data_IF_072546869932
#
_entry.id   IF_072546869932
#
_cell.length_a   1.000
_cell.length_b   1.000
_cell.length_c   1.000
_cell.angle_alpha   90.00
_cell.angle_beta   90.00
_cell.angle_gamma   90.00
#
_symmetry.space_group_name_H-M   'P 1'
#
loop_
_entity.id
_entity.type
_entity.pdbx_description
1 polymer ?
#
# COMPACT_ATOMS: atom_id res chain seq x y z
N UNK A 1 6.02 13.14 11.38
CA UNK A 1 7.19 12.63 10.90
C UNK A 1 7.11 12.66 9.71
N UNK A 2 8.31 13.30 9.41
CA UNK A 2 8.46 13.20 7.25
C UNK A 2 9.35 12.01 7.28
N UNK A 3 9.78 11.61 5.69
CA UNK A 3 10.39 11.02 5.08
C UNK A 3 11.81 10.92 5.49
N UNK A 4 12.12 11.79 5.87
CA UNK A 4 13.50 11.99 6.29
C UNK A 4 14.18 11.19 7.01
N UNK A 5 13.19 12.27 8.34
CA UNK A 5 13.13 11.33 9.74
C UNK A 5 12.65 9.78 9.77
N UNK A 6 12.05 9.36 8.78
CA UNK A 6 11.76 7.99 8.99
C UNK A 6 12.64 7.20 8.66
N UNK A 7 13.31 7.76 7.52
CA UNK A 7 14.88 7.33 6.73
C UNK A 7 16.31 7.46 7.76
N UNK A 8 15.92 8.49 8.39
CA UNK A 8 17.27 8.91 9.56
C UNK A 8 16.43 7.46 10.93
N UNK A 9 15.83 7.12 11.05
CA UNK A 9 15.33 6.08 12.06
C UNK A 9 15.11 4.63 11.78
N UNK A 10 14.79 4.56 10.30
CA UNK A 10 14.93 3.34 9.38
C UNK A 10 15.35 2.60 8.61
N UNK A 11 15.70 1.55 8.53
CA UNK A 11 16.52 1.02 7.01
C UNK A 11 15.26 0.54 6.83
N UNK A 12 15.04 0.56 5.16
CA UNK A 12 14.29 0.51 3.84
C UNK A 12 15.01 -1.04 3.40
N UNK A 13 14.36 -2.13 3.45
CA UNK A 13 14.82 -3.24 2.97
C UNK A 13 13.46 -3.87 2.38
N UNK A 14 13.64 -5.12 1.66
CA UNK A 14 13.28 -6.15 0.75
C UNK A 14 12.73 -7.44 2.04
N UNK A 15 11.99 -7.99 2.29
CA UNK A 15 11.12 -8.53 3.46
C UNK A 15 11.74 -10.43 2.24
N UNK A 16 13.27 -10.35 2.39
CA UNK A 16 13.29 -11.36 1.93
C UNK A 16 13.30 -12.89 2.64
N UNK A 17 13.11 -13.95 2.48
CA UNK A 17 12.92 -15.44 3.61
C UNK A 17 14.06 -15.02 4.81
N UNK A 18 15.34 -14.80 4.42
CA UNK A 18 16.52 -14.49 5.70
C UNK A 18 15.86 -13.73 6.60
N UNK A 19 15.51 -12.30 5.96
CA UNK A 19 15.59 -11.71 6.83
C UNK A 19 14.48 -11.84 7.90
N UNK A 20 13.18 -12.15 7.28
CA UNK A 20 11.99 -12.68 8.15
C UNK A 20 11.88 -13.18 9.36
N UNK A 21 13.02 -14.02 8.64
CA UNK A 21 13.57 -15.06 9.72
C UNK A 21 14.44 -14.33 10.70
N UNK A 22 15.04 -13.77 10.36
CA UNK A 22 16.17 -13.06 11.51
C UNK A 22 15.22 -11.92 12.21
N UNK A 23 14.10 -11.45 12.00
CA UNK A 23 13.30 -10.13 12.47
C UNK A 23 12.80 -10.90 13.58
N UNK A 24 12.31 -9.70 14.70
CA UNK A 24 11.37 -10.34 15.86
C UNK A 24 10.08 -10.21 15.34
N UNK A 25 9.31 -10.87 16.49
CA UNK A 25 8.03 -10.85 16.25
C UNK A 25 7.01 -9.37 15.81
N UNK A 26 6.57 -9.21 14.74
CA UNK A 26 5.72 -8.01 14.21
C UNK A 26 4.05 -8.28 14.34
N UNK A 27 3.68 -7.43 15.47
CA UNK A 27 2.04 -6.97 15.42
C UNK A 27 1.63 -6.11 15.61
N UNK A 28 0.54 -5.54 14.34
CA UNK A 28 -0.03 -4.61 13.82
C UNK A 28 -1.39 -4.28 15.02
N UNK A 29 -1.67 -5.54 16.19
CA UNK A 29 -2.60 -5.77 17.13
C UNK A 29 -3.33 -6.74 16.93
N UNK A 30 -4.38 -7.13 17.99
CA UNK A 30 -5.07 -8.04 17.93
C UNK A 30 -6.45 -8.14 17.38
N UNK A 31 -7.27 -6.95 16.58
CA UNK A 31 -8.64 -7.82 15.90
C UNK A 31 -8.08 -8.36 15.12
N UNK A 32 -9.02 -8.95 14.60
CA UNK A 32 -9.47 -9.82 13.55
C UNK A 32 -8.56 -9.54 12.39
N UNK A 33 -8.69 -8.08 11.78
CA UNK A 33 -8.54 -7.76 10.48
C UNK A 33 -6.60 -8.05 10.81
N UNK A 34 -5.88 -7.07 11.88
CA UNK A 34 -4.76 -6.98 12.43
C UNK A 34 -4.33 -8.56 12.42
N UNK A 35 -4.60 -9.22 13.17
CA UNK A 35 -4.39 -10.72 13.45
C UNK A 35 -4.20 -11.28 11.71
N UNK A 36 -4.86 -10.81 10.91
CA UNK A 36 -4.59 -11.40 9.22
C UNK A 36 -3.13 -10.82 8.32
N UNK A 37 -3.58 -9.40 9.17
CA UNK A 37 -2.28 -8.54 8.85
C UNK A 37 -1.20 -9.41 9.19
N UNK A 38 -0.97 -9.61 10.71
CA UNK A 38 0.23 -10.44 11.16
C UNK A 38 0.48 -11.65 11.10
N UNK A 39 -0.26 -12.50 10.39
CA UNK A 39 -0.28 -14.01 9.82
C UNK A 39 0.10 -14.03 8.56
N UNK A 40 -0.23 -12.78 7.92
CA UNK A 40 0.62 -12.61 6.07
C UNK A 40 1.88 -12.09 6.20
N UNK A 41 2.36 -11.34 6.86
CA UNK A 41 3.40 -10.90 7.40
C UNK A 41 3.93 -12.23 7.45
N UNK A 42 3.78 -12.49 8.70
CA UNK A 42 4.83 -13.84 9.41
C UNK A 42 4.91 -15.29 7.90
N UNK A 43 3.83 -15.56 7.64
CA UNK A 43 3.67 -16.55 6.84
C UNK A 43 3.31 -16.37 5.29
N UNK A 44 2.77 -15.59 4.69
CA UNK A 44 2.76 -15.19 2.98
C UNK A 44 3.78 -14.56 2.78
N UNK A 45 3.73 -13.65 3.34
CA UNK A 45 4.68 -12.51 2.06
C UNK A 45 5.54 -13.11 1.92
N UNK A 46 6.60 -13.75 2.26
CA UNK A 46 8.17 -14.58 1.65
C UNK A 46 7.14 -15.58 0.21
N UNK A 47 5.94 -16.00 0.25
CA UNK A 47 5.54 -17.22 -0.70
C UNK A 47 4.95 -16.60 -1.61
N UNK A 48 4.08 -15.21 -1.52
CA UNK A 48 4.13 -13.99 -2.16
C UNK A 48 5.02 -13.57 -3.02
N UNK A 49 6.46 -12.83 -2.54
CA UNK A 49 7.43 -12.80 -3.32
C UNK A 49 8.02 -14.04 -4.30
N UNK A 50 7.98 -15.27 -3.67
CA UNK A 50 8.54 -16.18 -4.35
C UNK A 50 7.57 -16.69 -5.72
N UNK A 51 6.39 -16.23 -5.43
CA UNK A 51 5.59 -16.52 -6.66
C UNK A 51 5.10 -15.71 -7.61
N UNK A 52 5.88 -14.42 -7.21
CA UNK A 52 5.97 -13.16 -7.39
C UNK A 52 4.58 -12.47 -8.25
N UNK A 53 3.56 -13.11 -6.68
CA UNK A 53 1.91 -12.16 -6.49
C UNK A 53 2.25 -11.05 -5.57
N UNK A 54 3.28 -10.80 -5.21
CA UNK A 54 3.75 -9.64 -4.54
C UNK A 54 5.27 -9.28 -4.10
N UNK A 55 5.37 -8.25 -3.91
CA UNK A 55 6.58 -7.74 -3.46
C UNK A 55 6.70 -6.84 -2.01
N UNK A 56 7.18 -7.49 -1.03
CA UNK A 56 7.08 -6.84 0.50
C UNK A 56 8.41 -6.17 1.02
N UNK A 57 8.25 -5.39 1.40
CA UNK A 57 9.16 -4.09 2.08
C UNK A 57 9.23 -4.40 3.12
N UNK A 58 10.22 -3.71 4.15
CA UNK A 58 10.11 -3.47 5.38
C UNK A 58 10.98 -1.93 6.22
N UNK A 59 10.39 -1.62 7.07
CA UNK A 59 11.13 -0.53 7.88
C UNK A 59 11.81 -1.25 8.99
N UNK A 60 12.61 -1.11 8.88
CA UNK A 60 13.39 -1.72 10.30
C UNK A 60 14.63 -0.93 11.36
N UNK A 61 14.16 -0.72 12.37
CA UNK A 61 15.13 0.15 13.61
C UNK A 61 16.50 0.40 12.60
N UNK A 62 17.59 0.98 12.47
CA UNK A 62 18.55 0.98 12.33
C UNK A 62 19.31 0.73 13.71
N UNK A 63 18.75 1.38 14.94
CA UNK A 63 19.54 0.49 16.01
C UNK A 63 19.22 -1.43 16.26
N UNK A 64 18.50 -1.23 15.43
CA UNK A 64 17.79 -3.08 15.97
C UNK A 64 17.41 -3.27 14.37
N UNK A 65 18.29 -3.71 13.63
CA UNK A 65 17.77 -4.02 12.35
C UNK A 65 16.98 -5.11 12.04
N UNK A 66 16.74 -5.92 13.28
CA UNK A 66 15.27 -7.43 13.48
C UNK A 66 14.23 -6.63 13.82
N UNK A 67 14.31 -5.65 14.41
CA UNK A 67 12.50 -4.86 14.53
C UNK A 67 12.14 -3.98 13.64
N UNK A 68 11.08 -4.79 13.03
CA UNK A 68 10.14 -4.19 12.12
C UNK A 68 9.78 -3.42 12.85
N UNK A 69 9.52 -2.01 12.07
CA UNK A 69 8.29 -0.67 12.41
C UNK A 69 6.95 -0.66 11.44
N UNK A 70 7.18 -1.33 9.99
CA UNK A 70 6.01 -1.17 9.14
C UNK A 70 6.66 -2.19 8.26
N UNK A 71 5.81 -2.92 7.96
CA UNK A 71 5.42 -3.51 6.76
C UNK A 71 4.93 -3.32 5.20
N UNK A 72 4.83 -3.35 4.35
CA UNK A 72 3.87 -3.26 3.07
C UNK A 72 4.23 -4.23 2.04
N UNK A 73 2.89 -4.38 1.17
CA UNK A 73 3.20 -5.21 0.01
C UNK A 73 2.76 -4.68 -0.86
N UNK A 74 3.52 -4.52 -2.25
CA UNK A 74 3.10 -4.06 -3.62
C UNK A 74 3.05 -5.08 -4.70
N UNK A 75 1.92 -5.28 -5.49
CA UNK A 75 1.83 -5.99 -6.92
C UNK A 75 1.50 -5.11 -8.04
N UNK A 76 1.59 -5.75 -8.91
CA UNK A 76 1.13 -5.16 -10.24
C UNK A 76 -0.44 -5.16 -10.19
N UNK A 77 -0.97 -4.01 -10.84
CA UNK A 77 -2.44 -3.86 -11.13
C UNK A 77 -2.94 -2.76 -12.44
N UNK A 78 -4.18 -2.50 -12.30
CA UNK A 78 -4.41 -1.98 -13.17
C UNK A 78 -6.22 -1.58 -12.96
N UNK A 79 -6.37 0.07 -13.63
CA UNK A 79 -8.13 0.75 -13.41
C UNK A 79 -8.41 0.10 -14.24
N UNK A 80 -9.32 -0.41 -14.57
CA UNK A 80 -9.74 -0.99 -15.55
C UNK A 80 -11.44 0.21 -15.46
N UNK A 81 -11.53 0.71 -16.95
CA UNK A 81 -12.37 1.73 -17.11
C UNK A 81 -14.08 0.47 -17.43
N UNK A 82 -14.31 0.66 -16.52
CA UNK A 82 -16.26 0.29 -16.78
C UNK A 82 -17.22 1.25 -16.64
N UNK A 83 -18.23 0.63 -16.72
CA UNK A 83 -19.51 1.15 -17.20
C UNK A 83 -20.15 1.99 -15.36
N UNK A 84 -19.54 0.97 -14.44
CA UNK A 84 -19.66 1.45 -13.07
C UNK A 84 -18.80 2.20 -12.99
N UNK A 85 -17.80 3.03 -13.49
CA UNK A 85 -17.02 3.93 -12.85
C UNK A 85 -18.05 5.29 -13.28
N UNK A 86 -18.48 6.20 -12.55
CA UNK A 86 -19.11 7.40 -12.96
C UNK A 86 -19.16 8.36 -14.35
N UNK A 87 -19.31 8.86 -15.34
CA UNK A 87 -19.17 9.80 -15.84
C UNK A 87 -17.97 10.54 -15.83
N UNK A 88 -18.10 11.26 -14.30
CA UNK A 88 -17.11 12.47 -14.16
C UNK A 88 -15.71 11.62 -13.86
N UNK A 89 -15.51 11.00 -13.15
CA UNK A 89 -14.43 9.81 -12.88
C UNK A 89 -13.90 9.39 -14.56
N UNK A 90 -14.70 8.82 -15.38
CA UNK A 90 -14.07 8.42 -16.84
C UNK A 90 -13.29 9.87 -17.07
N UNK A 91 -14.12 10.71 -17.51
CA UNK A 91 -14.01 11.93 -17.62
C UNK A 91 -12.34 12.94 -17.41
N UNK A 92 -12.39 12.57 -16.61
CA UNK A 92 -11.24 13.02 -15.03
C UNK A 92 -9.64 11.92 -15.73
N UNK A 93 -10.11 11.01 -15.79
CA UNK A 93 -8.77 9.73 -16.11
C UNK A 93 -8.38 10.22 -17.50
N UNK A 94 -9.70 10.70 -18.63
CA UNK A 94 -8.78 10.42 -20.00
C UNK A 94 -8.74 12.40 -20.41
N UNK A 95 -9.18 13.52 -19.78
CA UNK A 95 -8.25 14.83 -19.41
C UNK A 95 -7.50 14.68 -19.28
N UNK A 96 -6.89 14.44 -17.98
CA UNK A 96 -5.62 14.47 -17.29
C UNK A 96 -4.64 13.89 -18.52
N UNK A 97 -4.79 12.65 -19.17
CA UNK A 97 -4.12 11.96 -20.33
C UNK A 97 -3.38 13.02 -21.11
N UNK A 98 -3.92 13.48 -22.25
CA UNK A 98 -3.89 14.23 -23.58
C UNK A 98 -3.78 13.44 -24.27
N UNK A 99 -4.05 11.70 -24.25
CA UNK A 99 -3.99 10.70 -25.07
C UNK A 99 -4.97 11.25 -25.93
N UNK A 100 -4.01 11.04 -27.20
CA UNK A 100 -5.11 10.46 -29.01
C UNK A 100 -5.98 9.67 -28.75
N UNK A 101 -5.75 8.67 -27.87
CA UNK A 101 -6.45 7.30 -28.28
C UNK A 101 -7.20 7.36 -27.06
N UNK A 102 -8.61 6.91 -28.03
CA UNK A 102 -9.73 6.86 -27.26
C UNK A 102 -10.25 5.66 -26.78
N UNK A 103 -9.30 4.44 -27.23
CA UNK A 103 -9.53 2.88 -26.37
C UNK A 103 -8.62 2.57 -25.42
N UNK A 104 -8.31 3.47 -24.69
CA UNK A 104 -7.56 2.56 -23.48
C UNK A 104 -8.60 2.48 -22.18
N UNK A 105 -8.37 1.18 -22.38
CA UNK A 105 -9.51 0.71 -21.23
C UNK A 105 -9.32 0.66 -20.06
N UNK A 106 -7.89 0.44 -20.06
CA UNK A 106 -6.74 -0.03 -18.66
C UNK A 106 -5.74 1.38 -18.10
N UNK A 107 -5.90 1.72 -16.81
CA UNK A 107 -4.70 2.36 -16.49
C UNK A 107 -3.87 1.58 -15.53
N UNK A 108 -2.53 1.76 -16.01
CA UNK A 108 -1.25 0.97 -15.33
C UNK A 108 -1.76 1.48 -13.70
N UNK A 109 -1.37 0.21 -12.81
CA UNK A 109 -1.29 0.67 -11.24
C UNK A 109 -0.80 -0.34 -10.54
N UNK A 110 -0.25 0.34 -9.47
CA UNK A 110 0.47 -0.77 -8.55
C UNK A 110 -0.63 -0.97 -7.30
N UNK A 111 -0.89 -1.83 -6.63
CA UNK A 111 -1.75 -2.19 -5.56
C UNK A 111 -0.95 -2.59 -4.81
N UNK A 112 -1.44 -1.44 -3.49
CA UNK A 112 -0.89 -1.65 -2.23
C UNK A 112 -1.78 -2.10 -1.16
N UNK A 113 -1.20 -4.23 -1.24
CA UNK A 113 -2.43 -5.01 -0.87
C UNK A 113 -2.84 -4.89 0.39
N UNK A 114 -1.12 -5.04 1.11
CA UNK A 114 -1.06 -4.88 3.21
C UNK A 114 -0.38 -3.94 3.37
N UNK A 115 -0.76 -3.22 3.96
CA UNK A 115 0.59 -2.26 5.05
C UNK A 115 -0.31 -2.08 6.56
N UNK A 116 1.20 -2.47 7.07
CA UNK A 116 0.71 -2.57 8.72
C UNK A 116 1.87 -1.69 9.39
N UNK A 117 1.87 -1.28 10.41
CA UNK A 117 2.85 -0.64 11.44
C UNK A 117 2.25 -1.37 12.67
N UNK A 118 3.66 -2.13 13.01
CA UNK A 118 3.64 -2.24 14.17
C UNK A 118 3.51 -1.55 16.11
N UNK A 119 2.26 -1.67 16.50
CA UNK A 119 1.16 -1.79 17.96
C UNK A 119 2.32 -0.68 18.43
N UNK A 120 3.94 -1.36 18.64
CA UNK A 120 4.45 -0.23 19.66
C UNK A 120 5.04 1.32 18.85
N UNK A 121 4.76 1.26 17.69
CA UNK A 121 4.73 2.29 16.42
C UNK A 121 3.78 3.11 16.55
N UNK A 122 2.66 2.42 16.46
CA UNK A 122 1.30 3.07 16.24
C UNK A 122 1.38 4.68 16.90
N UNK A 123 0.63 5.67 15.90
CA UNK A 123 0.41 6.90 16.78
C UNK A 123 1.32 8.21 16.67
N UNK A 124 2.69 6.99 16.38
CA UNK A 124 3.75 8.42 16.25
C UNK A 124 4.45 8.88 14.59
N UNK A 125 3.49 8.49 13.76
CA UNK A 125 3.59 9.36 12.30
C UNK A 125 4.04 8.29 11.31
N UNK A 126 4.87 7.51 11.84
CA UNK A 126 5.42 6.16 11.05
C UNK A 126 4.46 5.36 9.66
N UNK A 127 3.23 5.31 9.99
CA UNK A 127 2.27 5.09 9.22
C UNK A 127 2.07 5.39 7.83
N UNK A 128 2.05 7.28 8.25
CA UNK A 128 1.81 8.36 7.28
C UNK A 128 3.11 9.01 6.32
N UNK A 129 3.94 8.47 7.46
CA UNK A 129 5.31 8.88 6.47
C UNK A 129 5.76 7.96 5.93
N UNK A 130 5.35 6.04 5.81
CA UNK A 130 5.88 5.35 5.11
C UNK A 130 4.63 5.54 4.06
N UNK A 131 3.63 5.98 3.72
CA UNK A 131 2.50 6.16 2.96
C UNK A 131 2.93 7.23 1.92
N UNK A 132 4.01 8.32 2.40
CA UNK A 132 4.69 9.52 1.44
C UNK A 132 5.64 8.86 1.15
N UNK A 133 6.05 8.18 1.51
CA UNK A 133 7.63 7.59 1.19
C UNK A 133 7.15 6.12 0.02
N UNK A 134 5.92 5.42 0.35
CA UNK A 134 5.13 4.31 -0.81
C UNK A 134 4.92 5.29 -2.11
N UNK A 135 4.38 6.61 -2.24
CA UNK A 135 4.08 7.29 -3.37
C UNK A 135 5.44 7.78 -3.46
N UNK A 136 6.56 8.26 -3.21
CA UNK A 136 7.75 8.59 -3.97
C UNK A 136 8.28 7.66 -4.45
N UNK A 137 7.89 6.50 -4.13
CA UNK A 137 8.70 4.89 -5.23
C UNK A 137 8.07 5.17 -6.78
N UNK A 138 6.55 5.80 -6.65
CA UNK A 138 6.24 5.30 -7.95
C UNK A 138 6.05 6.83 -8.63
N UNK A 139 6.57 7.94 -8.26
CA UNK A 139 6.69 9.06 -8.65
C UNK A 139 8.03 9.49 -9.71
N UNK A 140 8.95 9.64 -8.73
CA UNK A 140 10.21 9.73 -9.57
C UNK A 140 11.15 8.19 -10.05
N UNK A 141 11.66 7.92 -11.20
CA UNK A 141 12.55 7.19 -11.54
C UNK A 141 11.06 5.98 -11.84
N UNK A 142 10.07 5.62 -11.59
CA UNK A 142 9.18 4.96 -11.79
C UNK A 142 9.37 3.47 -12.90
N UNK A 143 10.06 2.75 -12.35
CA UNK A 143 10.20 1.79 -14.11
C UNK A 143 9.58 0.66 -13.94
N UNK A 144 8.25 0.94 -13.86
CA UNK A 144 7.00 0.09 -14.03
C UNK A 144 5.69 0.44 -14.92
N UNK A 145 6.07 2.24 -15.21
CA UNK A 145 5.34 2.73 -15.74
C UNK A 145 3.74 2.96 -15.09
N UNK A 146 3.71 2.65 -13.36
CA UNK A 146 2.30 3.03 -13.06
C UNK A 146 1.76 4.48 -12.82
N UNK A 147 0.65 4.57 -13.04
CA UNK A 147 0.46 5.85 -12.91
C UNK A 147 -0.79 6.38 -11.47
N UNK A 148 -1.55 4.85 -11.43
CA UNK A 148 -2.27 4.64 -9.95
C UNK A 148 -1.56 4.17 -8.47
N UNK A 149 -1.82 4.32 -7.82
CA UNK A 149 -1.80 3.40 -6.40
C UNK A 149 -2.99 2.86 -6.26
N UNK A 150 -3.43 1.75 -6.00
CA UNK A 150 -4.64 1.52 -5.89
C UNK A 150 -4.33 0.77 -4.22
N UNK A 151 -5.55 0.81 -3.36
CA UNK A 151 -5.78 -0.16 -2.53
C UNK A 151 -7.30 -0.53 -2.62
N UNK A 152 -6.95 -1.79 -1.40
CA UNK A 152 -8.05 -2.62 -1.40
C UNK A 152 -8.64 -2.30 -0.11
N UNK A 153 -9.07 -0.81 0.24
CA UNK A 153 -9.49 -0.95 2.10
C UNK A 153 -10.51 -1.51 2.20
N UNK A 154 -10.01 -2.22 3.82
CA UNK A 154 -10.75 -2.48 4.62
C UNK A 154 -12.19 -1.57 4.78
N UNK A 155 -13.78 -1.81 4.91
CA UNK A 155 -14.51 -1.01 5.19
C UNK A 155 -15.06 -0.84 6.30
N UNK A 156 -13.91 -0.26 6.85
CA UNK A 156 -13.82 0.41 8.77
C UNK A 156 -13.78 1.99 8.78
N UNK A 157 -14.31 2.82 9.67
CA UNK A 157 -13.71 4.02 9.59
C UNK A 157 -12.97 4.75 10.09
N UNK A 158 -11.74 3.98 10.57
CA UNK A 158 -10.40 3.72 11.10
C UNK A 158 -9.26 4.02 9.74
N UNK A 159 -9.70 2.61 8.92
CA UNK A 159 -9.10 2.46 7.77
C UNK A 159 -9.20 3.26 6.75
N UNK A 160 -11.00 3.63 6.16
CA UNK A 160 -10.95 4.80 5.62
C UNK A 160 -10.28 6.05 5.95
N UNK A 161 -10.58 6.12 7.01
CA UNK A 161 -10.01 8.18 7.26
C UNK A 161 -8.42 7.77 7.40
N UNK A 162 -7.76 6.99 7.11
CA UNK A 162 -5.94 6.88 7.06
C UNK A 162 -5.65 7.26 5.38
N UNK A 163 -6.37 6.19 5.07
CA UNK A 163 -6.30 6.19 3.08
C UNK A 163 -6.53 7.63 2.71
N UNK A 164 -7.67 8.48 2.85
CA UNK A 164 -8.51 9.70 2.91
C UNK A 164 -7.53 10.87 3.24
N UNK A 165 -7.07 10.75 4.23
CA UNK A 165 -5.82 11.31 5.14
C UNK A 165 -4.59 11.41 4.16
N UNK A 166 -4.10 10.28 4.08
CA UNK A 166 -3.48 10.63 2.97
C UNK A 166 -3.62 10.16 1.41
N UNK A 167 -4.84 11.26 1.05
CA UNK A 167 -5.10 11.82 -0.47
C UNK A 167 -5.40 11.10 -1.64
N UNK A 168 -5.98 9.68 -1.31
CA UNK A 168 -6.67 9.02 -1.33
C UNK A 168 -8.04 9.09 -1.90
N UNK A 169 -8.90 8.40 -3.10
CA UNK A 169 -10.13 9.06 -3.39
C UNK A 169 -10.91 7.94 -3.40
N UNK A 170 -12.05 7.36 -3.37
CA UNK A 170 -13.06 6.18 -3.68
C UNK A 170 -13.10 6.13 -5.35
N UNK A 171 -12.92 4.89 -5.71
CA UNK A 171 -12.72 4.54 -7.28
C UNK A 171 -14.39 4.65 -7.77
N UNK A 172 -14.97 4.24 -6.85
CA UNK A 172 -16.76 3.89 -7.33
C UNK A 172 -17.37 4.55 -5.98
N UNK A 173 -18.42 5.13 -6.74
CA UNK A 173 -20.06 6.05 -5.91
C UNK A 173 -20.15 5.16 -4.60
N UNK A 174 -20.53 5.39 -3.29
CA UNK A 174 -21.04 4.61 -2.18
C UNK A 174 -22.02 3.75 -2.41
N UNK A 175 -23.34 3.75 -3.49
CA UNK A 175 -24.52 2.98 -3.81
C UNK A 175 -23.98 1.26 -4.39
N UNK A 176 -23.26 1.35 -4.27
CA UNK A 176 -22.58 -0.42 -4.03
C UNK A 176 -21.65 -0.99 -2.70
N UNK A 177 -21.37 0.08 -1.59
CA UNK A 177 -20.88 0.01 -0.49
C UNK A 177 -22.19 -0.46 0.76
N UNK A 178 -23.30 -0.15 0.27
CA UNK A 178 -24.41 -1.10 1.25
C UNK A 178 -25.34 -1.94 0.79
N UNK A 179 -24.99 -2.79 -0.42
CA UNK A 179 -25.15 -4.38 -1.24
C UNK A 179 -24.37 -5.20 -0.18
N UNK A 180 -23.71 -5.25 0.65
CA UNK A 180 -23.14 -6.79 1.10
C UNK A 180 -23.29 -7.11 2.78
#
# INVERSE_FOLDING_TARGET
MTIDELLELCEFCVATPQKMRECESFSCGDSVDEQDLNEFFAKDASVYSSKLLGKTYLFCLRGNPNRIVSAFTVANDSIRLTNKLSEEYRYQFLEETELRDKDIKRFPGVLLGRLATDKSFAGHGFGSAGMDFIKSLFVKGNKTGCRFIIVDALNNKRTINYYKRNGFQYLVEDELLEAK
#
